data_IF_109131709802
#
_entry.id   IF_109131709802
#
_cell.length_a   1.000
_cell.length_b   1.000
_cell.length_c   1.000
_cell.angle_alpha   90.00
_cell.angle_beta   90.00
_cell.angle_gamma   90.00
#
_symmetry.space_group_name_H-M   'P 1'
#
loop_
_entity.id
_entity.type
_entity.pdbx_description
1 polymer ?
#
# COMPACT_ATOMS: atom_id res chain seq x y z
N UNK A 1 16.61 3.50 -8.10
CA UNK A 1 16.49 2.84 -6.76
C UNK A 1 17.80 1.92 -6.28
N UNK A 2 18.78 1.38 -7.27
CA UNK A 2 19.60 1.52 -7.35
C UNK A 2 20.88 2.29 -7.18
N UNK A 3 20.72 3.61 -7.44
CA UNK A 3 21.69 4.75 -7.10
C UNK A 3 21.22 5.50 -6.55
N UNK A 4 20.16 5.58 -5.88
CA UNK A 4 19.65 6.11 -4.59
C UNK A 4 20.10 5.50 -4.00
N UNK A 5 20.09 3.85 -3.64
CA UNK A 5 20.65 3.47 -2.43
C UNK A 5 22.14 3.60 -2.07
N UNK A 6 22.70 4.08 -3.32
CA UNK A 6 24.37 4.44 -3.09
C UNK A 6 24.70 5.32 -2.16
N UNK A 7 23.77 6.35 -1.86
CA UNK A 7 23.85 7.67 -0.67
C UNK A 7 22.76 7.27 0.46
N UNK A 8 22.50 5.86 0.56
CA UNK A 8 21.74 5.14 1.99
C UNK A 8 22.59 4.19 2.61
N UNK A 9 23.78 4.04 3.21
CA UNK A 9 24.49 3.28 3.72
C UNK A 9 23.59 1.86 4.45
N UNK A 10 23.94 0.87 3.98
CA UNK A 10 23.47 -0.28 4.86
C UNK A 10 22.03 -0.26 4.03
N UNK A 11 21.34 0.54 2.90
CA UNK A 11 20.08 -0.42 2.03
C UNK A 11 20.33 -0.54 0.90
N UNK A 12 19.33 -1.31 0.38
CA UNK A 12 19.59 -1.82 -0.94
C UNK A 12 18.03 -1.03 -1.89
N UNK A 13 18.72 -0.99 -3.07
CA UNK A 13 17.46 -0.25 -4.01
C UNK A 13 16.21 -1.00 -3.80
N UNK A 14 16.07 -2.16 -3.40
CA UNK A 14 15.27 -2.86 -3.10
C UNK A 14 13.89 -2.19 -1.67
N UNK A 15 14.58 -2.07 -0.74
CA UNK A 15 14.17 -1.60 0.01
C UNK A 15 13.47 -0.25 0.27
N UNK A 16 14.70 0.63 -0.96
CA UNK A 16 14.75 2.21 -0.93
C UNK A 16 12.95 2.23 -1.77
N UNK A 17 12.98 1.43 -2.84
CA UNK A 17 11.73 1.15 -4.09
C UNK A 17 10.61 1.14 -2.68
N UNK A 18 10.66 -0.05 -1.92
CA UNK A 18 9.39 -0.65 -0.97
C UNK A 18 9.22 0.80 -0.18
N UNK A 19 10.16 1.37 0.45
CA UNK A 19 9.82 2.60 1.17
C UNK A 19 8.85 3.85 0.57
N UNK A 20 9.66 4.04 -0.63
CA UNK A 20 8.73 4.83 -1.40
C UNK A 20 7.26 4.48 -1.72
N UNK A 21 6.79 3.69 -2.30
CA UNK A 21 5.58 3.07 -2.71
C UNK A 21 5.30 2.68 -2.02
N UNK A 22 5.58 2.57 -0.51
CA UNK A 22 4.30 1.86 0.65
C UNK A 22 4.35 3.24 1.90
N UNK A 23 5.32 4.04 1.57
CA UNK A 23 5.49 5.57 2.66
C UNK A 23 5.11 6.48 2.24
N UNK A 24 6.25 6.84 1.18
CA UNK A 24 6.36 8.21 0.64
C UNK A 24 5.61 8.46 -0.62
N UNK A 25 5.42 8.00 -1.19
CA UNK A 25 4.45 8.63 -2.85
C UNK A 25 3.62 9.33 -2.29
N UNK A 26 3.51 10.31 -2.80
CA UNK A 26 2.97 11.90 -2.40
C UNK A 26 1.10 11.76 -2.40
N UNK A 27 0.69 10.32 -3.26
CA UNK A 27 -0.68 10.48 -2.67
C UNK A 27 -1.18 9.49 -2.02
N UNK A 28 -0.03 8.75 -0.69
CA UNK A 28 -0.53 8.10 -0.03
C UNK A 28 -1.17 8.57 0.71
N UNK A 29 -2.37 8.52 1.36
CA UNK A 29 -3.02 8.85 2.64
C UNK A 29 -2.84 7.50 3.87
N UNK A 30 -0.90 7.50 4.35
CA UNK A 30 -0.91 6.26 4.85
C UNK A 30 -1.21 7.19 6.48
N UNK A 31 -1.47 8.31 6.68
CA UNK A 31 -1.74 8.70 8.05
C UNK A 31 -3.26 9.26 8.32
N UNK A 32 -4.31 8.81 7.23
CA UNK A 32 -5.31 9.00 7.72
C UNK A 32 -6.43 8.00 7.68
N UNK A 33 -6.73 7.43 8.67
CA UNK A 33 -7.57 6.32 9.78
C UNK A 33 -8.16 6.07 8.07
N UNK A 34 -8.80 4.28 8.13
CA UNK A 34 -9.52 3.96 7.12
C UNK A 34 -10.96 4.54 7.31
N UNK A 35 -11.82 4.65 6.49
CA UNK A 35 -13.19 5.33 6.35
C UNK A 35 -13.91 3.94 6.11
N UNK A 36 -15.08 4.23 6.55
CA UNK A 36 -16.45 3.09 6.54
C UNK A 36 -16.85 2.62 4.83
N UNK A 37 -16.72 3.96 3.97
CA UNK A 37 -16.23 4.13 2.54
C UNK A 37 -15.70 3.12 2.03
N UNK A 38 -14.07 3.29 2.59
CA UNK A 38 -12.83 2.37 1.84
C UNK A 38 -13.30 1.15 2.24
N UNK A 39 -13.45 0.67 3.60
CA UNK A 39 -13.77 -0.41 4.13
C UNK A 39 -14.87 -1.08 2.97
N UNK A 40 -16.02 -0.31 2.61
CA UNK A 40 -17.14 -1.12 2.40
C UNK A 40 -17.00 -1.83 0.48
N UNK A 41 -15.96 -0.45 0.22
CA UNK A 41 -15.36 -0.87 -1.41
C UNK A 41 -14.33 -2.24 -1.15
N UNK A 42 -13.76 -2.16 0.06
CA UNK A 42 -12.22 -3.21 -0.10
C UNK A 42 -12.76 -4.08 0.19
N UNK A 43 -13.85 -4.23 1.10
CA UNK A 43 -14.72 -6.03 0.57
C UNK A 43 -15.31 -6.43 -0.55
N UNK A 44 -16.11 -5.59 -1.14
CA UNK A 44 -16.68 -5.55 -2.64
C UNK A 44 -15.58 -5.80 -3.52
N UNK A 45 -14.37 -5.19 -3.44
CA UNK A 45 -13.37 -5.71 -4.47
C UNK A 45 -12.67 -6.77 -3.83
N UNK A 46 -12.86 -6.96 -2.77
CA UNK A 46 -11.92 -8.68 -2.28
C UNK A 46 -12.91 -9.71 -2.70
N UNK A 47 -14.36 -9.62 -2.32
CA UNK A 47 -15.38 -10.87 -3.23
C UNK A 47 -14.88 -10.78 -5.09
N UNK A 48 -14.89 -10.09 -5.60
CA UNK A 48 -14.87 -9.97 -6.71
C UNK A 48 -12.92 -10.80 -7.27
N UNK A 49 -12.07 -10.34 -6.66
CA UNK A 49 -10.68 -10.25 -7.03
C UNK A 49 -9.82 -10.58 -6.05
N UNK A 50 -10.53 -11.32 -4.57
CA UNK A 50 -9.85 -12.22 -3.79
C UNK A 50 -8.33 -11.62 -3.43
N UNK A 51 -7.58 -11.85 -3.07
CA UNK A 51 -6.02 -11.62 -2.30
C UNK A 51 -5.22 -10.65 -3.84
N UNK A 52 -6.13 -10.07 -4.22
CA UNK A 52 -5.14 -9.36 -6.16
C UNK A 52 -5.04 -7.67 -4.88
N UNK A 53 -4.33 -7.61 -4.07
CA UNK A 53 -3.78 -6.70 -3.22
C UNK A 53 -3.44 -5.53 -4.10
N UNK A 54 -2.73 -5.22 -5.16
CA UNK A 54 -1.77 -4.69 -6.01
C UNK A 54 -3.19 -4.68 -7.39
N UNK A 55 -4.25 -5.31 -7.66
CA UNK A 55 -5.59 -4.54 -8.63
C UNK A 55 -6.39 -3.71 -7.40
N UNK A 56 -6.39 -4.29 -6.54
CA UNK A 56 -7.13 -3.70 -5.16
C UNK A 56 -6.85 -1.92 -5.10
N UNK A 57 -5.41 -2.00 -5.12
CA UNK A 57 -5.12 -0.83 -4.43
C UNK A 57 -4.94 0.01 -6.03
N UNK A 58 -5.44 -0.37 -7.04
CA UNK A 58 -5.43 0.85 -8.25
C UNK A 58 -7.24 1.23 -8.23
N UNK A 59 -7.76 0.88 -7.28
CA UNK A 59 -9.49 1.37 -7.57
C UNK A 59 -9.49 1.48 -5.79
N UNK A 60 -8.62 1.73 -4.93
CA UNK A 60 -8.73 2.78 -3.71
C UNK A 60 -7.61 3.64 -3.54
N UNK A 61 -7.90 4.86 -4.03
CA UNK A 61 -7.01 5.75 -4.19
C UNK A 61 -6.19 6.26 -3.32
N UNK A 62 -5.12 6.37 -3.36
CA UNK A 62 -4.29 6.76 -1.61
C UNK A 62 -4.44 5.56 -0.83
N UNK A 63 -4.69 4.12 -0.96
CA UNK A 63 -4.36 3.13 -0.46
C UNK A 63 -3.31 2.48 -0.95
N UNK A 64 -1.42 2.20 -0.40
CA UNK A 64 -0.97 1.02 -1.34
C UNK A 64 -1.40 -0.40 -0.87
N UNK A 65 -0.78 -1.16 -1.53
CA UNK A 65 -1.23 -2.66 -1.71
C UNK A 65 -0.49 -3.22 -0.20
N UNK A 66 -0.09 -2.84 0.51
CA UNK A 66 0.84 -2.79 1.66
C UNK A 66 -0.19 -2.64 2.99
N UNK A 67 -0.78 -1.44 2.28
CA UNK A 67 -1.52 -0.46 3.43
C UNK A 67 -3.05 -1.90 3.49
N UNK A 68 -3.64 -1.99 2.24
CA UNK A 68 -4.66 -2.93 2.04
C UNK A 68 -4.73 -4.05 2.79
N UNK A 69 -3.65 -5.16 2.19
CA UNK A 69 -2.92 -5.99 3.21
C UNK A 69 -3.19 -6.45 4.77
N UNK A 70 -2.69 -4.99 5.19
CA UNK A 70 -2.34 -4.80 6.42
C UNK A 70 -3.50 -4.75 7.37
N UNK A 71 -4.53 -3.42 6.66
CA UNK A 71 -6.09 -3.32 6.96
C UNK A 71 -6.48 -4.75 7.14
N UNK A 72 -7.10 -5.34 6.16
CA UNK A 72 -7.64 -6.66 6.04
C UNK A 72 -7.06 -8.22 6.57
N UNK A 73 -6.19 -7.77 7.00
CA UNK A 73 -5.18 -9.55 8.10
C UNK A 73 -5.60 -8.53 10.06
N UNK A 74 -5.57 -6.80 9.53
CA UNK A 74 -5.43 -6.03 11.17
C UNK A 74 -6.89 -6.34 11.81
N UNK A 75 -8.14 -6.26 10.82
CA UNK A 75 -9.49 -6.03 11.43
C UNK A 75 -10.08 -7.71 11.17
N UNK A 76 -9.36 -8.91 11.58
CA UNK A 76 -10.05 -9.68 11.53
C UNK A 76 -10.02 -10.17 12.94
#
# INVERSE_FOLDING_TARGET
WEEISKDLPGRIGKQCRERWKNHLQPDLKNQAPWTEEEDRKLIEEHKTLGNSWSKIAKRLFGRSENSIKNHWYGTK
#
